data_IF_251878691886
#
_entry.id   IF_251878691886
#
_cell.length_a   1.000
_cell.length_b   1.000
_cell.length_c   1.000
_cell.angle_alpha   90.00
_cell.angle_beta   90.00
_cell.angle_gamma   90.00
#
_symmetry.space_group_name_H-M   'P 1'
#
loop_
_entity.id
_entity.type
_entity.pdbx_description
1 polymer ?
#
# COMPACT_ATOMS: atom_id res chain seq x y z
N UNK A 1 64.41 17.97 22.14
CA UNK A 1 63.07 18.90 22.27
C UNK A 1 62.69 18.54 21.09
N UNK A 2 62.16 17.92 20.70
CA UNK A 2 60.63 17.64 20.80
C UNK A 2 59.93 16.46 20.44
N UNK A 3 59.50 15.67 21.61
CA UNK A 3 58.20 15.01 21.22
C UNK A 3 56.99 15.52 21.24
N UNK A 4 57.51 16.48 20.87
CA UNK A 4 55.70 17.74 21.30
C UNK A 4 54.58 17.26 19.95
N UNK A 5 55.53 16.99 19.20
CA UNK A 5 54.70 16.55 17.83
C UNK A 5 54.05 15.55 16.93
N UNK A 6 54.14 14.58 17.69
CA UNK A 6 53.41 13.17 17.56
C UNK A 6 52.20 12.88 18.18
N UNK A 7 51.91 13.59 19.47
CA UNK A 7 50.60 13.12 20.38
C UNK A 7 49.33 13.82 19.97
N UNK A 8 49.19 14.43 19.10
CA UNK A 8 48.16 15.96 18.64
C UNK A 8 47.61 15.45 17.62
N UNK A 9 47.48 13.94 17.09
CA UNK A 9 47.09 13.37 16.05
C UNK A 9 46.49 12.48 16.11
N UNK A 10 46.10 11.74 17.43
CA UNK A 10 45.36 11.52 17.97
C UNK A 10 44.03 11.36 18.90
N UNK A 11 43.82 12.70 19.27
CA UNK A 11 42.75 13.02 19.80
C UNK A 11 41.46 13.96 18.34
N UNK A 12 41.06 12.87 17.55
CA UNK A 12 39.67 13.34 16.64
C UNK A 12 39.15 11.49 16.27
N UNK A 13 38.66 10.85 17.33
CA UNK A 13 37.19 10.29 16.85
C UNK A 13 36.51 10.35 17.96
N UNK A 14 35.04 10.34 18.25
CA UNK A 14 34.16 10.18 16.82
C UNK A 14 33.20 11.00 16.89
N UNK A 15 32.64 10.46 15.83
CA UNK A 15 30.92 10.69 15.74
C UNK A 15 30.41 12.14 14.91
N UNK A 16 30.93 12.56 13.62
CA UNK A 16 29.72 12.39 13.09
C UNK A 16 29.90 11.74 11.18
N UNK A 17 29.68 10.37 11.64
CA UNK A 17 29.03 9.94 10.20
C UNK A 17 27.55 10.77 10.70
N UNK A 18 27.79 12.24 10.02
CA UNK A 18 26.61 12.56 9.37
C UNK A 18 26.02 11.44 8.39
N UNK A 19 24.48 10.43 8.75
CA UNK A 19 24.48 10.58 7.33
C UNK A 19 24.07 11.18 6.58
N UNK A 20 24.91 11.20 5.68
CA UNK A 20 24.91 11.39 4.42
C UNK A 20 23.35 10.91 3.95
N UNK A 21 22.33 11.78 3.99
CA UNK A 21 21.02 11.39 4.26
C UNK A 21 21.07 10.66 3.10
N UNK A 22 20.50 9.08 3.00
CA UNK A 22 20.58 8.43 2.15
C UNK A 22 18.85 9.28 2.11
N UNK A 23 18.63 10.05 1.24
CA UNK A 23 17.84 11.16 1.01
C UNK A 23 16.95 10.03 -0.16
N UNK A 24 16.61 8.80 0.42
CA UNK A 24 15.97 7.47 -0.03
C UNK A 24 14.31 8.15 -0.64
N UNK A 25 14.19 8.82 -1.68
CA UNK A 25 12.76 9.22 -1.89
C UNK A 25 11.56 8.47 -2.10
N UNK A 26 12.01 6.62 -1.69
CA UNK A 26 11.02 6.03 -1.50
C UNK A 26 10.54 5.52 0.25
N UNK A 27 10.87 6.64 0.78
CA UNK A 27 10.15 6.90 2.16
C UNK A 27 8.95 7.32 2.49
N UNK A 28 7.93 6.09 2.41
CA UNK A 28 6.65 6.95 2.98
C UNK A 28 7.03 6.66 4.58
N UNK A 29 7.43 8.18 4.76
CA UNK A 29 7.11 8.04 6.55
C UNK A 29 5.30 7.82 6.71
N UNK A 30 5.32 6.57 7.36
CA UNK A 30 4.41 6.43 8.06
C UNK A 30 5.00 6.23 9.79
N UNK A 31 4.48 7.22 9.99
CA UNK A 31 4.30 6.83 11.92
C UNK A 31 4.02 5.15 12.31
N UNK A 32 4.93 4.27 12.35
CA UNK A 32 4.68 2.83 12.62
C UNK A 32 3.75 2.94 13.88
N UNK A 33 3.74 3.64 14.82
CA UNK A 33 2.85 3.48 15.98
C UNK A 33 1.13 4.33 15.51
N UNK A 34 0.34 4.39 14.21
CA UNK A 34 -0.25 4.24 13.95
C UNK A 34 -1.17 3.17 13.48
N UNK A 35 -2.30 2.89 14.12
CA UNK A 35 -2.93 1.44 13.61
C UNK A 35 -4.18 2.38 13.61
N UNK A 36 -4.82 2.61 12.25
CA UNK A 36 -6.49 2.24 11.84
C UNK A 36 -7.23 1.19 12.59
N UNK A 37 -8.24 1.17 12.75
CA UNK A 37 -9.26 -0.12 12.99
C UNK A 37 -9.52 -0.65 11.61
N UNK A 38 -8.43 -1.80 11.13
CA UNK A 38 -8.85 -2.63 9.68
C UNK A 38 -10.54 -3.14 10.15
N UNK A 39 -11.10 -2.53 9.14
CA UNK A 39 -12.72 -3.16 9.45
C UNK A 39 -13.16 -3.80 8.31
N UNK A 40 -13.25 -4.81 8.97
CA UNK A 40 -13.40 -5.93 7.56
C UNK A 40 -15.06 -6.35 7.37
N UNK A 41 -15.39 -6.22 6.31
CA UNK A 41 -16.98 -6.80 5.74
C UNK A 41 -16.36 -7.64 5.13
N UNK A 42 -17.34 -8.82 5.23
CA UNK A 42 -17.54 -9.97 4.89
C UNK A 42 -18.58 -10.32 4.22
N UNK A 43 -18.75 -10.51 2.45
CA UNK A 43 -19.74 -11.04 1.27
C UNK A 43 -19.33 -11.89 0.84
N UNK A 44 -19.52 -13.32 0.69
CA UNK A 44 -19.95 -14.46 0.09
C UNK A 44 -20.27 -15.58 0.70
N UNK A 45 -21.08 -16.84 0.27
CA UNK A 45 -21.08 -18.21 1.02
C UNK A 45 -19.57 -19.15 1.15
N UNK A 46 -18.93 -18.99 0.76
CA UNK A 46 -17.56 -19.30 0.97
C UNK A 46 -16.54 -18.42 0.97
N UNK A 47 -16.60 -17.51 0.75
CA UNK A 47 -15.68 -16.16 1.68
C UNK A 47 -15.32 -16.11 3.04
N UNK A 48 -14.27 -16.24 3.50
CA UNK A 48 -13.90 -15.77 4.52
C UNK A 48 -12.59 -14.51 4.97
N UNK A 49 -12.85 -13.30 5.92
CA UNK A 49 -11.85 -12.92 6.18
C UNK A 49 -11.09 -12.99 7.90
N UNK A 50 -10.07 -13.13 7.84
CA UNK A 50 -9.10 -13.82 9.32
C UNK A 50 -8.59 -12.44 9.81
N UNK A 51 -8.93 -12.41 11.26
CA UNK A 51 -7.97 -11.03 11.26
C UNK A 51 -7.29 -11.74 12.30
N UNK A 52 -5.73 -11.91 11.92
CA UNK A 52 -4.71 -12.06 12.56
C UNK A 52 -4.41 -10.92 13.94
N UNK A 53 -4.51 -10.04 13.67
CA UNK A 53 -3.78 -8.93 14.55
C UNK A 53 -4.35 -7.84 14.22
N UNK A 54 -4.25 -6.38 14.92
CA UNK A 54 -4.58 -5.35 14.26
C UNK A 54 -3.64 -4.70 13.39
N UNK A 55 -3.23 -5.19 12.29
CA UNK A 55 -2.27 -5.24 11.00
C UNK A 55 -2.28 -6.46 10.26
N UNK A 56 -2.72 -7.26 10.78
CA UNK A 56 -2.91 -8.39 9.45
C UNK A 56 -4.31 -8.75 9.22
N UNK A 57 -4.24 -9.12 7.95
CA UNK A 57 -6.01 -10.17 7.46
C UNK A 57 -5.63 -10.76 6.58
N UNK A 58 -6.35 -12.11 6.44
CA UNK A 58 -5.94 -13.12 5.45
C UNK A 58 -7.97 -13.13 4.76
N UNK A 59 -7.80 -12.89 3.43
CA UNK A 59 -8.31 -13.13 2.54
C UNK A 59 -8.79 -14.38 2.19
N UNK A 60 -9.88 -14.79 2.11
CA UNK A 60 -9.89 -16.00 1.42
C UNK A 60 -11.10 -16.02 0.39
N UNK A 61 -11.16 -16.88 -0.64
CA UNK A 61 -12.36 -16.89 -1.94
C UNK A 61 -12.37 -15.67 -2.48
N UNK A 62 -13.39 -15.15 -3.08
CA UNK A 62 -14.05 -14.17 -3.45
C UNK A 62 -14.70 -13.43 -2.63
N UNK A 63 -13.95 -12.71 -1.54
CA UNK A 63 -13.95 -11.75 -0.46
C UNK A 63 -13.56 -10.47 -1.40
N UNK A 64 -14.01 -9.18 -0.14
CA UNK A 64 -13.49 -8.24 -0.52
C UNK A 64 -13.63 -8.04 0.82
N UNK A 65 -12.20 -6.63 1.18
CA UNK A 65 -11.87 -6.03 2.46
C UNK A 65 -11.85 -4.84 2.23
N UNK A 66 -12.44 -3.81 3.04
CA UNK A 66 -12.00 -2.39 3.24
C UNK A 66 -11.19 -2.01 4.54
N UNK A 67 -10.36 -1.64 3.83
CA UNK A 67 -8.75 -1.19 4.90
C UNK A 67 -8.78 -0.58 5.75
N UNK A 68 -9.51 0.93 5.69
CA UNK A 68 -9.56 1.88 6.15
C UNK A 68 -10.72 2.46 5.27
N UNK A 69 -11.32 3.75 6.26
CA UNK A 69 -12.47 4.36 6.19
C UNK A 69 -12.48 5.59 6.62
N UNK A 70 -11.58 6.58 6.78
CA UNK A 70 -11.30 7.95 6.72
C UNK A 70 -12.02 8.57 6.20
N UNK A 71 -12.38 10.03 6.54
CA UNK A 71 -13.30 11.03 5.77
C UNK A 71 -12.35 12.09 5.72
N UNK A 72 -10.96 12.00 4.67
CA UNK A 72 -10.17 12.75 5.03
C UNK A 72 -9.24 12.59 3.99
N UNK A 73 -8.39 13.82 3.49
CA UNK A 73 -8.02 14.32 2.23
C UNK A 73 -6.74 13.86 2.50
N UNK A 74 -6.03 14.25 3.19
CA UNK A 74 -4.37 13.52 2.97
C UNK A 74 -4.57 12.45 3.99
N UNK A 75 -4.07 11.23 3.42
CA UNK A 75 -3.76 9.91 3.67
C UNK A 75 -2.80 8.88 3.26
N UNK A 76 -2.31 8.27 4.41
CA UNK A 76 -1.06 7.57 3.83
C UNK A 76 -1.21 6.05 4.44
N UNK A 77 -1.18 5.26 3.52
CA UNK A 77 -1.52 3.34 3.74
C UNK A 77 -0.01 2.57 3.38
N UNK A 78 0.11 2.02 3.80
CA UNK A 78 1.26 1.06 3.36
C UNK A 78 1.03 -0.45 3.90
N UNK A 79 1.14 -1.96 3.23
CA UNK A 79 1.12 -2.94 3.68
C UNK A 79 2.09 -4.00 2.59
N UNK A 80 2.32 -5.39 3.16
CA UNK A 80 2.81 -6.54 2.83
C UNK A 80 1.53 -7.24 1.87
N UNK A 81 1.26 -7.64 1.05
CA UNK A 81 0.44 -8.57 0.14
C UNK A 81 1.21 -9.82 -0.01
N UNK A 82 0.35 -11.10 0.48
CA UNK A 82 0.87 -12.57 -0.14
C UNK A 82 0.29 -13.56 -0.35
N UNK A 83 0.03 -13.89 -1.74
CA UNK A 83 -0.98 -14.82 -1.96
C UNK A 83 -0.43 -16.16 -2.09
N UNK A 84 -1.65 -17.45 -2.63
CA UNK A 84 -1.04 -18.52 -2.24
C UNK A 84 -0.88 -18.85 -4.09
N UNK A 85 -0.74 -20.10 -4.34
CA UNK A 85 -0.90 -20.86 -5.91
C UNK A 85 -2.33 -20.31 -6.48
N UNK A 86 -3.53 -20.87 -5.87
CA UNK A 86 -4.92 -20.34 -6.03
C UNK A 86 -4.90 -18.42 -6.72
N UNK A 87 -4.17 -17.86 -5.90
CA UNK A 87 -4.48 -16.65 -6.18
C UNK A 87 -4.05 -16.38 -7.66
N UNK A 88 -4.73 -15.15 -8.80
CA UNK A 88 -4.15 -15.13 -9.51
C UNK A 88 -3.92 -13.59 -9.54
N UNK A 89 -4.09 -12.48 -8.64
CA UNK A 89 -3.64 -11.43 -8.39
C UNK A 89 -4.63 -11.13 -7.66
N UNK A 90 -4.57 -9.48 -7.27
CA UNK A 90 -5.47 -8.52 -6.50
C UNK A 90 -6.33 -7.03 -7.07
N UNK A 91 -6.71 -6.14 -6.56
CA UNK A 91 -7.35 -5.23 -6.98
C UNK A 91 -7.23 -4.56 -5.91
N UNK A 92 -6.47 -3.48 -5.88
CA UNK A 92 -6.67 -2.25 -4.77
C UNK A 92 -7.45 -0.61 -5.50
N UNK A 93 -8.87 -0.47 -5.11
CA UNK A 93 -9.91 0.45 -5.20
C UNK A 93 -9.21 1.27 -4.37
N UNK A 94 -8.71 2.91 -4.57
CA UNK A 94 -8.83 3.57 -3.72
C UNK A 94 -9.91 4.68 -4.22
N UNK A 95 -9.92 5.55 -3.29
CA UNK A 95 -11.37 6.88 -3.22
C UNK A 95 -12.58 6.16 -3.83
N UNK A 96 -12.77 5.31 -2.77
CA UNK A 96 -14.42 4.95 -3.16
C UNK A 96 -15.07 4.58 -2.03
N UNK A 97 -16.08 4.29 -2.05
CA UNK A 97 -17.18 3.34 -0.68
C UNK A 97 -17.58 1.67 -1.96
N UNK A 98 -17.96 1.20 -0.78
CA UNK A 98 -18.50 0.10 -1.55
C UNK A 98 -20.11 0.13 -2.03
N UNK A 99 -20.38 0.54 -1.49
CA UNK A 99 -21.56 1.20 -2.01
C UNK A 99 -21.63 1.68 -4.04
N UNK A 100 -20.42 2.63 -3.56
CA UNK A 100 -20.23 3.43 -5.09
C UNK A 100 -19.41 2.32 -6.37
N UNK A 101 -18.50 0.78 -5.80
CA UNK A 101 -18.04 0.17 -5.83
C UNK A 101 -19.58 -0.78 -6.67
N UNK A 102 -20.61 -1.00 -5.54
CA UNK A 102 -21.18 -1.55 -5.95
C UNK A 102 -22.63 -1.69 -7.00
N UNK A 103 -22.78 -0.45 -6.89
CA UNK A 103 -24.37 -0.09 -7.23
C UNK A 103 -23.75 0.99 -8.09
N UNK A 104 -22.95 2.21 -8.13
CA UNK A 104 -22.61 3.09 -9.31
C UNK A 104 -21.36 2.88 -9.59
N UNK A 105 -20.72 1.88 -9.73
CA UNK A 105 -19.36 1.03 -10.84
C UNK A 105 -18.23 2.80 -10.14
N UNK A 106 -18.48 3.03 -9.44
CA UNK A 106 -17.96 4.81 -9.32
C UNK A 106 -16.74 4.50 -8.55
N UNK A 107 -15.28 4.29 -8.93
CA UNK A 107 -14.06 4.34 -7.91
C UNK A 107 -13.18 5.05 -8.59
N UNK A 108 -12.16 5.80 -8.08
CA UNK A 108 -11.35 6.83 -7.84
C UNK A 108 -10.16 6.47 -8.89
N UNK A 109 -8.91 5.57 -8.24
CA UNK A 109 -8.24 5.17 -8.64
C UNK A 109 -8.11 3.62 -8.51
N UNK A 110 -8.11 2.85 -9.56
CA UNK A 110 -7.77 1.00 -9.11
C UNK A 110 -6.20 0.77 -9.10
N UNK A 111 -5.67 0.09 -8.46
CA UNK A 111 -4.44 -0.79 -8.63
C UNK A 111 -5.19 -2.10 -9.38
N UNK A 112 -4.38 -3.02 -10.47
CA UNK A 112 -4.61 -4.26 -10.91
C UNK A 112 -3.16 -4.72 -10.27
N UNK A 113 -3.07 -6.04 -9.24
CA UNK A 113 -1.38 -6.47 -9.39
C UNK A 113 -2.36 -7.97 -9.80
N UNK A 114 -1.48 -8.48 -10.98
CA UNK A 114 -2.03 -10.41 -11.28
C UNK A 114 -0.88 -10.73 -11.98
N UNK A 115 -0.90 -11.58 -12.49
CA UNK A 115 0.29 -12.55 -13.26
C UNK A 115 0.90 -12.01 -14.79
N UNK A 116 -0.33 -11.12 -15.49
CA UNK A 116 -0.03 -10.19 -16.34
C UNK A 116 0.70 -9.58 -16.42
N UNK A 117 0.78 -8.51 -15.37
CA UNK A 117 1.38 -7.50 -14.95
C UNK A 117 0.72 -6.54 -13.62
N UNK A 118 1.16 -5.39 -13.38
CA UNK A 118 0.73 -4.10 -12.39
C UNK A 118 -0.21 -3.26 -13.74
N UNK A 119 -1.28 -2.85 -13.68
CA UNK A 119 -2.06 -1.73 -14.29
C UNK A 119 -2.60 -0.65 -12.77
N UNK A 120 -2.44 0.82 -13.07
CA UNK A 120 -3.34 1.96 -12.53
C UNK A 120 -3.90 2.08 -13.47
N UNK A 121 -5.63 2.35 -12.87
CA UNK A 121 -6.40 2.90 -13.83
C UNK A 121 -7.35 3.99 -13.31
N UNK A 122 -7.91 4.66 -13.90
CA UNK A 122 -8.59 5.53 -13.53
C UNK A 122 -10.14 5.76 -13.35
N UNK A 123 -10.49 6.41 -12.81
CA UNK A 123 -12.32 6.39 -12.88
C UNK A 123 -13.05 5.60 -13.74
N UNK A 124 -12.84 6.06 -14.85
CA UNK A 124 -13.16 5.73 -16.06
C UNK A 124 -12.17 4.38 -16.88
N UNK A 125 -11.99 3.51 -16.21
CA UNK A 125 -11.02 2.36 -16.42
C UNK A 125 -9.78 2.52 -17.56
N UNK A 126 -9.60 3.86 -18.02
CA UNK A 126 -8.59 4.17 -18.69
C UNK A 126 -7.29 4.14 -18.39
N UNK A 127 -6.20 3.18 -18.53
CA UNK A 127 -5.07 2.83 -18.26
C UNK A 127 -4.19 4.08 -18.23
N UNK A 128 -3.86 4.58 -16.85
CA UNK A 128 -3.01 5.57 -16.37
C UNK A 128 -1.46 5.40 -16.31
N UNK A 129 -1.16 3.90 -16.03
CA UNK A 129 0.32 3.48 -15.84
C UNK A 129 0.24 1.96 -16.12
N UNK A 130 0.95 1.39 -16.56
CA UNK A 130 1.62 -0.17 -16.96
C UNK A 130 2.34 -0.86 -17.10
N UNK A 131 3.20 -1.85 -15.88
CA UNK A 131 3.57 -2.45 -16.44
C UNK A 131 3.99 -3.91 -16.48
N UNK A 132 4.69 -4.59 -17.22
CA UNK A 132 4.68 -6.29 -17.02
C UNK A 132 5.96 -6.60 -16.50
N UNK A 133 6.79 -5.64 -15.71
CA UNK A 133 7.43 -6.42 -15.50
C UNK A 133 7.70 -6.60 -13.62
N UNK A 134 6.28 -5.93 -12.96
CA UNK A 134 5.92 -5.99 -11.67
C UNK A 134 4.51 -6.70 -12.01
N UNK A 135 4.96 -8.27 -11.49
CA UNK A 135 3.96 -9.17 -11.29
C UNK A 135 3.31 -9.93 -10.26
N UNK A 136 2.24 -10.21 -9.76
CA UNK A 136 1.80 -11.08 -8.68
C UNK A 136 2.71 -12.32 -8.77
N UNK A 137 3.57 -12.77 -7.68
CA UNK A 137 3.84 -14.08 -7.61
C UNK A 137 3.71 -15.10 -6.55
N UNK A 138 2.97 -16.32 -6.22
CA UNK A 138 2.83 -16.93 -5.52
C UNK A 138 3.64 -17.04 -4.12
N UNK A 139 3.55 -16.74 -2.98
CA UNK A 139 4.34 -16.71 -1.84
C UNK A 139 5.41 -15.45 -1.74
N UNK A 140 4.98 -15.02 -2.89
CA UNK A 140 6.23 -13.70 -2.84
C UNK A 140 5.79 -12.49 -2.21
N UNK A 141 6.11 -12.25 -1.20
CA UNK A 141 5.45 -11.13 -0.40
C UNK A 141 5.98 -9.51 -1.18
N UNK A 142 4.75 -8.35 -1.84
CA UNK A 142 4.57 -7.66 -2.38
C UNK A 142 4.24 -6.66 -1.59
N UNK A 143 5.06 -5.70 -1.37
CA UNK A 143 5.16 -4.11 -0.51
C UNK A 143 4.65 -3.28 -1.21
N UNK A 144 3.41 -2.66 -1.13
CA UNK A 144 2.15 -1.73 -0.93
C UNK A 144 2.26 -0.49 -0.56
N UNK A 145 2.27 0.67 -1.21
CA UNK A 145 2.06 2.01 -0.20
C UNK A 145 1.59 3.27 -1.49
N UNK A 146 0.38 3.63 -0.71
CA UNK A 146 0.02 4.57 -1.36
C UNK A 146 -0.12 5.79 -0.24
N UNK A 147 0.05 7.22 -1.27
CA UNK A 147 -0.32 8.22 -0.34
C UNK A 147 -1.13 9.25 -1.27
N UNK A 148 -2.48 9.63 -0.63
CA UNK A 148 -3.51 10.62 -1.00
C UNK A 148 -2.80 12.22 -0.74
N UNK A 149 -2.96 13.19 -1.00
CA UNK A 149 -2.61 14.46 -0.98
C UNK A 149 -3.87 15.63 -1.86
N UNK A 150 -4.95 15.29 -1.11
CA UNK A 150 -6.14 15.95 -1.91
C UNK A 150 -6.56 15.49 -2.63
N UNK A 151 -6.22 16.16 -4.21
CA UNK A 151 -6.64 15.05 -5.03
C UNK A 151 -6.13 14.31 -5.91
N UNK A 152 -4.66 14.05 -5.19
CA UNK A 152 -3.64 13.87 -5.77
C UNK A 152 -3.17 12.89 -5.22
N UNK A 153 -2.67 11.11 -5.98
CA UNK A 153 -2.46 9.83 -5.34
C UNK A 153 -0.93 9.57 -6.05
N UNK A 154 -0.05 8.58 -5.06
CA UNK A 154 1.33 8.13 -5.65
C UNK A 154 1.01 6.73 -5.09
N UNK A 155 1.30 5.91 -5.54
CA UNK A 155 1.22 4.29 -5.68
C UNK A 155 2.59 3.84 -5.76
N UNK A 156 3.28 3.07 -4.88
CA UNK A 156 4.35 2.51 -4.79
C UNK A 156 3.99 0.59 -4.85
N UNK A 157 4.67 -0.09 -5.51
CA UNK A 157 4.62 -1.29 -5.43
C UNK A 157 6.21 -1.70 -5.59
N UNK A 158 6.40 -2.70 -4.90
CA UNK A 158 7.98 -2.80 -4.50
C UNK A 158 8.57 -1.46 -4.23
N UNK A 159 9.85 -1.81 -4.83
CA UNK A 159 10.76 -0.28 -5.47
C UNK A 159 10.42 0.94 -6.15
N UNK A 160 9.15 0.49 -7.07
CA UNK A 160 8.93 0.55 -8.10
C UNK A 160 7.35 2.49 -7.65
N UNK A 161 8.05 3.10 -8.04
CA UNK A 161 7.16 4.34 -7.84
C UNK A 161 5.79 4.78 -9.21
N UNK A 162 4.78 5.14 -8.76
CA UNK A 162 3.70 5.81 -9.88
C UNK A 162 2.71 6.92 -9.42
N UNK A 163 2.52 7.87 -10.29
CA UNK A 163 1.75 9.29 -10.44
C UNK A 163 2.92 10.30 -10.14
N UNK A 164 2.57 11.22 -9.68
CA UNK A 164 1.21 11.22 -9.12
C UNK A 164 -0.58 11.59 -9.79
N UNK A 165 -1.20 10.87 -10.01
CA UNK A 165 -2.29 10.67 -10.75
C UNK A 165 -3.39 11.68 -10.04
N UNK A 166 -4.33 12.08 -10.52
CA UNK A 166 -5.05 13.07 -10.59
C UNK A 166 -6.78 12.83 -10.25
N UNK A 167 -7.76 12.89 -9.82
CA UNK A 167 -8.95 12.07 -9.73
C UNK A 167 -10.09 13.59 -9.27
N UNK A 168 -11.30 13.76 -9.55
CA UNK A 168 -12.12 14.24 -9.56
C UNK A 168 -13.01 13.96 -8.06
N UNK A 169 -13.13 12.95 -8.06
CA UNK A 169 -13.35 12.54 -6.24
C UNK A 169 -12.42 12.89 -5.32
N UNK A 170 -12.99 13.88 -4.42
CA UNK A 170 -12.52 13.98 -3.31
C UNK A 170 -12.09 12.52 -2.23
N UNK A 171 -11.03 13.22 -1.45
CA UNK A 171 -10.87 12.61 -0.29
C UNK A 171 -11.24 11.10 0.54
N UNK A 172 -10.35 10.29 0.02
CA UNK A 172 -10.76 8.70 0.46
C UNK A 172 -12.07 8.89 1.18
N UNK A 173 -12.70 8.05 0.90
CA UNK A 173 -13.86 7.46 1.75
C UNK A 173 -13.53 5.57 2.26
N UNK A 174 -13.00 5.10 0.91
CA UNK A 174 -12.53 3.17 1.61
C UNK A 174 -11.33 2.94 0.95
N UNK A 175 -10.53 2.23 1.19
CA UNK A 175 -9.34 1.22 0.37
C UNK A 175 -10.15 -0.13 0.48
N UNK A 176 -10.47 -0.58 -0.81
CA UNK A 176 -11.07 -1.66 -1.19
C UNK A 176 -10.02 -2.65 -1.30
N UNK A 177 -9.74 -4.00 -1.22
CA UNK A 177 -9.08 -4.59 -1.63
C UNK A 177 -9.63 -5.55 -2.31
N UNK A 178 -9.92 -6.64 -3.17
CA UNK A 178 -10.48 -7.56 -4.27
C UNK A 178 -9.61 -8.23 -4.25
N UNK A 179 -9.61 -9.64 -4.08
CA UNK A 179 -8.49 -11.26 -4.50
C UNK A 179 -9.20 -10.88 -6.25
N UNK A 180 -8.52 -11.69 -6.36
CA UNK A 180 -8.65 -12.26 -8.50
C UNK A 180 -8.34 -13.36 -8.16
N UNK A 181 -9.32 -14.46 -8.59
CA UNK A 181 -8.77 -15.98 -8.61
C UNK A 181 -10.12 -16.45 -8.07
N UNK A 182 -10.21 -18.19 -7.85
CA UNK A 182 -11.18 -18.80 -7.68
C UNK A 182 -11.22 -18.91 -5.68
N UNK A 183 -12.08 -19.48 -5.93
CA UNK A 183 -12.95 -20.13 -4.51
C UNK A 183 -11.84 -20.51 -3.13
N UNK A 184 -10.76 -21.39 -3.81
CA UNK A 184 -9.60 -21.43 -2.58
C UNK A 184 -8.47 -20.82 -3.03
N UNK A 185 -8.49 -19.31 -3.24
CA UNK A 185 -7.67 -18.28 -3.35
C UNK A 185 -7.49 -17.73 -1.70
N UNK A 186 -6.66 -17.22 -1.88
CA UNK A 186 -6.18 -16.64 -0.50
C UNK A 186 -4.63 -15.46 -0.70
N UNK A 187 -5.23 -14.56 -0.03
CA UNK A 187 -4.09 -13.56 0.36
C UNK A 187 -4.43 -12.52 1.34
N UNK A 188 -3.33 -12.80 2.01
CA UNK A 188 -2.83 -12.48 3.27
C UNK A 188 -2.11 -10.85 3.05
N UNK A 189 -3.16 -9.99 3.84
CA UNK A 189 -2.43 -8.18 3.96
C UNK A 189 -1.73 -8.46 5.45
N UNK A 190 -0.54 -7.74 5.34
CA UNK A 190 0.17 -7.53 7.00
C UNK A 190 0.86 -6.28 6.75
N UNK A 191 1.67 -6.28 7.64
CA UNK A 191 2.21 -4.73 8.48
C UNK A 191 1.29 -3.99 7.71
N UNK A 192 0.12 -3.72 7.90
CA UNK A 192 -0.85 -2.35 7.58
C UNK A 192 -0.72 -1.30 8.47
N UNK A 193 -0.07 -0.58 7.85
CA UNK A 193 0.02 0.95 8.56
C UNK A 193 -0.51 1.82 7.83
N UNK A 194 -1.39 2.93 9.12
CA UNK A 194 -2.30 3.90 8.00
C UNK A 194 -1.64 5.09 8.75
N UNK A 195 -1.86 6.32 7.79
CA UNK A 195 -1.59 7.41 8.76
C UNK A 195 -2.60 8.60 8.15
N UNK A 196 -3.26 9.09 8.58
CA UNK A 196 -4.90 10.33 8.91
C UNK A 196 -4.06 11.53 9.14
N UNK A 197 -3.66 12.37 7.95
CA UNK A 197 -2.88 13.69 7.98
C UNK A 197 -3.22 14.52 8.85
N UNK A 198 -4.40 14.69 8.06
CA UNK A 198 -5.52 15.86 8.09
C UNK A 198 -6.79 15.45 8.11
N UNK A 199 -7.68 15.82 8.73
CA UNK A 199 -9.41 16.12 8.43
C UNK A 199 -9.61 16.54 6.88
#
# INVERSE_FOLDING_TARGET
>A
MSILLLTLLTLATPFVVSSIGTSDPYRFWINATTTAPIRVWNRGTLASVEKFDERSVRMVGKTRAVLTTPKQTEVRLAMTAIGNEQLEGFRLHLRTTDTDLLQHQRQGITLVLDRQGLRILDEHQSVLASTDTLRYHAGIPTRIAFEHDGQWTRIAVGCTLFGPFRTHLPATEATIVVPIGEDESSLLLKDIAFEAVRP
#
